data_IF_739829735594
#
_entry.id   IF_739829735594
#
_cell.length_a   1.000
_cell.length_b   1.000
_cell.length_c   1.000
_cell.angle_alpha   90.00
_cell.angle_beta   90.00
_cell.angle_gamma   90.00
#
_symmetry.space_group_name_H-M   'P 1'
#
loop_
_entity.id
_entity.type
_entity.pdbx_description
1 polymer ?
#
# COMPACT_ATOMS: atom_id res chain seq x y z
N UNK A 1 -6.78 -11.45 -23.52
CA UNK A 1 -6.41 -10.54 -22.69
C UNK A 1 -5.95 -9.20 -22.48
N UNK A 2 -6.17 -8.58 -23.33
CA UNK A 2 -5.99 -7.22 -23.21
C UNK A 2 -7.50 -6.52 -23.26
N UNK A 3 -8.44 -6.98 -24.02
CA UNK A 3 -10.14 -6.56 -23.73
C UNK A 3 -10.26 -6.63 -22.11
N UNK A 4 -9.99 -7.77 -21.57
CA UNK A 4 -10.18 -8.08 -19.85
C UNK A 4 -10.01 -7.09 -18.63
N UNK A 5 -8.15 -6.69 -19.50
CA UNK A 5 -8.12 -5.58 -18.78
C UNK A 5 -8.72 -4.52 -19.05
N UNK A 6 -8.56 -3.87 -20.56
CA UNK A 6 -9.34 -3.01 -20.43
C UNK A 6 -10.63 -2.52 -19.77
N UNK A 7 -11.46 -3.72 -19.88
CA UNK A 7 -12.74 -3.93 -19.44
C UNK A 7 -12.74 -3.53 -18.00
N UNK A 8 -11.71 -3.85 -16.90
CA UNK A 8 -11.13 -3.78 -15.34
C UNK A 8 -11.45 -2.18 -15.05
N UNK A 9 -10.34 -1.48 -15.55
CA UNK A 9 -9.90 -0.24 -15.99
C UNK A 9 -11.05 0.84 -16.37
N UNK A 10 -11.79 0.20 -17.19
CA UNK A 10 -13.34 0.82 -17.23
C UNK A 10 -14.18 1.22 -16.46
N UNK A 11 -14.23 -0.33 -15.80
CA UNK A 11 -14.90 -0.56 -14.71
C UNK A 11 -15.20 0.35 -13.66
N UNK A 12 -13.70 0.47 -13.32
CA UNK A 12 -13.42 0.85 -11.82
C UNK A 12 -13.46 2.49 -12.29
N UNK A 13 -12.60 3.02 -13.54
CA UNK A 13 -12.87 4.74 -14.11
C UNK A 13 -14.57 5.56 -13.99
N UNK A 14 -15.40 4.20 -14.37
CA UNK A 14 -16.49 4.97 -14.55
C UNK A 14 -17.24 4.83 -13.38
N UNK A 15 -17.06 4.17 -12.48
CA UNK A 15 -17.84 4.11 -11.22
C UNK A 15 -16.79 5.32 -10.06
N UNK A 16 -17.01 6.81 -10.05
CA UNK A 16 -17.12 7.74 -9.87
C UNK A 16 -16.54 7.43 -8.19
N UNK A 17 -17.87 6.67 -7.52
CA UNK A 17 -17.90 6.85 -6.26
C UNK A 17 -17.14 6.05 -6.18
N UNK A 18 -17.05 4.80 -6.62
CA UNK A 18 -16.14 3.89 -6.05
C UNK A 18 -14.97 3.96 -6.08
N UNK A 19 -14.13 5.35 -7.51
CA UNK A 19 -13.07 5.74 -7.40
C UNK A 19 -12.20 6.72 -5.92
N UNK A 20 -13.59 7.64 -5.75
CA UNK A 20 -13.28 8.05 -4.58
C UNK A 20 -13.30 7.27 -3.09
N UNK A 21 -14.11 6.45 -2.98
CA UNK A 21 -14.16 5.65 -1.56
C UNK A 21 -12.85 4.27 -1.47
N UNK A 22 -12.44 4.14 -2.81
CA UNK A 22 -11.13 3.47 -2.71
C UNK A 22 -9.45 4.34 -2.08
N UNK A 23 -9.65 5.58 -2.39
CA UNK A 23 -8.99 6.36 -1.46
C UNK A 23 -9.33 6.91 -0.36
N UNK A 24 -10.55 6.68 0.27
CA UNK A 24 -11.05 6.85 1.77
C UNK A 24 -10.12 6.51 2.93
N UNK A 25 -9.34 5.35 2.66
CA UNK A 25 -8.17 5.03 3.83
C UNK A 25 -6.95 5.67 3.93
N UNK A 26 -6.53 5.91 2.65
CA UNK A 26 -5.37 7.35 2.41
C UNK A 26 -6.29 8.33 3.01
N UNK A 27 -7.18 8.97 2.56
CA UNK A 27 -7.70 10.08 2.75
C UNK A 27 -7.67 10.46 4.24
N UNK A 28 -8.58 9.45 4.96
CA UNK A 28 -8.78 9.22 6.73
C UNK A 28 -7.14 9.62 7.07
N UNK A 29 -6.47 8.67 6.95
CA UNK A 29 -5.08 9.10 7.44
C UNK A 29 -4.23 10.49 7.19
N UNK A 30 -4.56 10.75 5.92
CA UNK A 30 -4.16 12.32 5.58
C UNK A 30 -4.54 13.49 6.60
N UNK A 31 -6.40 13.40 5.95
CA UNK A 31 -7.02 13.99 7.44
C UNK A 31 -6.78 14.36 9.01
N UNK A 32 -6.60 12.90 9.64
CA UNK A 32 -6.05 12.65 10.49
C UNK A 32 -4.93 13.64 11.23
N UNK A 33 -3.39 13.18 10.26
CA UNK A 33 -2.49 13.74 10.20
C UNK A 33 -2.43 15.43 10.68
N UNK A 34 -3.30 15.66 9.38
CA UNK A 34 -3.23 17.57 9.23
C UNK A 34 -4.22 18.10 10.91
N UNK A 35 -5.31 17.08 11.31
CA UNK A 35 -6.19 17.99 12.46
C UNK A 35 -5.71 17.88 13.59
N UNK A 36 -5.15 16.65 13.49
CA UNK A 36 -5.09 15.60 15.08
C UNK A 36 -3.72 15.81 15.51
N UNK A 37 -2.61 15.05 14.81
CA UNK A 37 -1.54 14.96 14.75
C UNK A 37 -0.03 15.71 14.55
N UNK A 38 -0.28 15.90 13.82
CA UNK A 38 0.89 17.02 13.04
C UNK A 38 0.92 17.84 14.32
N UNK A 39 0.33 18.78 14.99
CA UNK A 39 0.62 19.85 15.77
C UNK A 39 1.16 19.33 17.26
N UNK A 40 1.06 18.06 17.66
CA UNK A 40 1.42 17.38 18.84
C UNK A 40 2.94 17.15 18.56
N UNK A 41 2.96 16.40 17.31
CA UNK A 41 4.52 15.62 16.37
C UNK A 41 5.45 16.94 16.76
N UNK A 42 5.38 18.22 15.79
CA UNK A 42 5.63 19.25 15.74
C UNK A 42 6.86 19.95 17.07
N UNK A 43 5.22 20.16 17.45
CA UNK A 43 5.67 20.35 19.45
C UNK A 43 7.01 19.39 19.75
N UNK A 44 6.54 18.34 19.79
CA UNK A 44 8.13 16.69 20.35
C UNK A 44 9.22 17.15 19.43
N UNK A 45 8.98 17.71 18.29
CA UNK A 45 10.38 17.78 17.38
C UNK A 45 10.71 19.66 16.92
N UNK A 46 9.78 20.40 17.83
CA UNK A 46 10.06 21.88 17.57
C UNK A 46 11.63 22.60 17.66
N UNK A 47 12.72 21.70 18.22
CA UNK A 47 13.93 22.02 18.11
C UNK A 47 14.84 21.61 16.71
N UNK A 48 14.13 20.45 16.00
CA UNK A 48 14.80 20.08 14.89
C UNK A 48 14.72 20.98 13.79
N UNK A 49 15.62 21.86 13.10
CA UNK A 49 15.43 22.32 11.90
C UNK A 49 14.22 22.07 10.57
N UNK A 50 13.52 22.56 10.20
CA UNK A 50 12.20 22.00 9.49
C UNK A 50 11.09 21.10 9.61
N UNK A 51 10.84 20.69 10.82
CA UNK A 51 10.74 19.77 11.36
C UNK A 51 8.84 19.33 10.95
N UNK A 52 8.13 20.48 10.70
CA UNK A 52 7.22 20.32 9.46
C UNK A 52 7.47 19.89 8.24
N UNK A 53 7.98 20.20 7.51
CA UNK A 53 8.58 19.47 6.48
C UNK A 53 8.84 18.31 6.36
N UNK A 54 10.00 18.46 7.24
CA UNK A 54 10.28 16.46 7.46
C UNK A 54 8.82 15.57 8.02
N UNK A 55 8.26 16.31 8.94
CA UNK A 55 7.17 15.27 9.28
C UNK A 55 5.95 14.94 7.95
N UNK A 56 5.99 16.09 7.50
CA UNK A 56 4.67 15.88 5.93
C UNK A 56 5.64 15.00 5.25
N UNK A 57 7.02 15.03 4.65
CA UNK A 57 7.14 13.92 3.92
C UNK A 57 7.25 12.62 4.83
N UNK A 58 7.23 12.21 6.27
CA UNK A 58 6.93 11.33 6.98
C UNK A 58 5.80 10.53 6.40
N UNK A 59 4.46 11.52 6.58
CA UNK A 59 3.23 11.17 6.27
C UNK A 59 3.22 10.69 5.09
N UNK A 60 3.59 11.94 3.91
CA UNK A 60 3.46 11.14 2.86
C UNK A 60 4.14 9.29 2.57
N UNK A 61 4.93 9.33 2.43
CA UNK A 61 5.32 8.20 3.05
C UNK A 61 4.49 6.88 3.24
N UNK A 62 3.68 7.06 4.57
CA UNK A 62 3.28 6.19 5.11
C UNK A 62 1.71 5.98 4.24
N UNK A 63 1.31 7.07 3.60
CA UNK A 63 0.09 7.35 3.66
C UNK A 63 -0.12 6.92 1.58
N UNK A 64 1.18 6.95 1.04
CA UNK A 64 1.26 6.13 -0.24
C UNK A 64 1.05 4.73 0.27
N UNK A 65 1.69 4.59 0.87
CA UNK A 65 1.46 2.79 1.27
C UNK A 65 -0.04 2.71 1.65
N UNK A 66 -0.47 3.12 2.28
CA UNK A 66 -1.80 2.60 2.96
C UNK A 66 -2.46 2.72 1.46
N UNK A 67 -2.58 4.04 0.40
CA UNK A 67 -3.02 4.02 -0.79
C UNK A 67 -2.96 2.77 -1.83
N UNK A 68 -2.16 2.26 -1.95
CA UNK A 68 -1.46 1.17 -2.24
C UNK A 68 -2.15 0.06 -2.09
N UNK A 69 -2.23 -0.52 -0.80
CA UNK A 69 -2.92 -1.07 -0.14
C UNK A 69 -4.90 -1.39 -0.58
N UNK A 70 -5.43 -0.27 0.17
CA UNK A 70 -6.66 0.24 0.64
C UNK A 70 -7.60 -0.18 -1.19
N UNK A 71 -6.36 0.54 -2.01
CA UNK A 71 -7.40 0.59 -3.65
C UNK A 71 -7.05 -0.94 -4.38
N UNK A 72 -5.96 -1.37 -4.45
CA UNK A 72 -5.62 -2.70 -4.83
C UNK A 72 -6.71 -3.86 -4.20
N UNK A 73 -6.91 -3.36 -3.25
CA UNK A 73 -8.48 -4.23 -2.51
C UNK A 73 -9.71 -4.03 -2.58
N UNK A 74 -9.74 -2.65 -2.85
CA UNK A 74 -11.03 -2.45 -3.88
C UNK A 74 -11.54 -2.96 -4.96
N UNK A 75 -10.13 -2.59 -6.00
CA UNK A 75 -9.99 -2.82 -7.56
C UNK A 75 -10.41 -4.71 -7.72
N UNK A 76 -9.82 -5.21 -7.02
CA UNK A 76 -9.84 -6.84 -6.43
C UNK A 76 -11.26 -7.23 -6.36
N UNK A 77 -12.19 -6.20 -5.53
CA UNK A 77 -13.23 -6.56 -5.01
C UNK A 77 -14.32 -7.02 -6.75
N UNK A 78 -14.13 -6.39 -7.50
CA UNK A 78 -13.80 -6.69 -8.79
C UNK A 78 -14.77 -8.02 -9.75
N UNK A 79 -13.31 -8.56 -8.88
CA UNK A 79 -13.65 -10.37 -9.19
C UNK A 79 -14.37 -10.96 -8.27
N UNK A 80 -14.44 -10.35 -6.81
CA UNK A 80 -15.38 -11.45 -5.70
C UNK A 80 -17.14 -10.56 -6.48
N UNK A 81 -17.30 -9.54 -6.98
CA UNK A 81 -18.81 -9.76 -7.76
C UNK A 81 -19.00 -10.10 -8.88
N UNK A 82 -17.67 -10.02 -9.93
CA UNK A 82 -18.20 -10.89 -11.25
C UNK A 82 -18.30 -12.31 -10.42
N UNK A 83 -17.75 -12.68 -9.17
CA UNK A 83 -18.28 -14.52 -8.64
C UNK A 83 -19.67 -14.49 -8.81
N UNK A 84 -20.02 -13.16 -7.91
CA UNK A 84 -21.52 -13.63 -6.84
C UNK A 84 -22.63 -13.17 -8.17
N UNK A 85 -22.40 -12.36 -8.91
CA UNK A 85 -23.06 -11.98 -10.10
C UNK A 85 -23.33 -13.44 -11.27
N UNK A 86 -22.32 -14.77 -11.25
CA UNK A 86 -22.35 -15.58 -11.99
C UNK A 86 -21.31 -14.93 -13.64
N UNK A 87 -20.68 -13.91 -13.48
CA UNK A 87 -20.70 -13.28 -14.57
C UNK A 87 -19.07 -14.36 -15.08
N UNK A 88 -18.76 -14.50 -14.08
CA UNK A 88 -16.98 -16.00 -14.10
C UNK A 88 -17.55 -17.05 -15.37
N UNK A 89 -19.04 -17.38 -14.87
CA UNK A 89 -19.69 -18.38 -15.73
C UNK A 89 -19.79 -18.17 -17.29
N UNK A 90 -20.04 -16.95 -17.40
CA UNK A 90 -19.99 -16.53 -18.54
C UNK A 90 -18.81 -16.41 -19.34
N UNK A 91 -17.75 -15.87 -18.97
CA UNK A 91 -16.27 -15.89 -19.29
C UNK A 91 -15.86 -17.23 -19.89
N UNK A 92 -16.61 -18.26 -18.59
CA UNK A 92 -15.85 -19.82 -19.30
C UNK A 92 -16.72 -20.27 -20.20
N UNK A 93 -17.68 -20.02 -20.78
CA UNK A 93 -18.05 -20.26 -22.07
C UNK A 93 -17.65 -19.81 -23.45
N UNK A 94 -16.62 -19.08 -23.17
CA UNK A 94 -15.86 -18.10 -24.35
C UNK A 94 -14.35 -18.49 -24.12
N UNK A 95 -13.27 -18.76 -25.00
CA UNK A 95 -12.06 -19.16 -24.96
C UNK A 95 -11.15 -18.52 -24.01
N UNK A 96 -11.75 -18.03 -23.12
CA UNK A 96 -10.94 -17.35 -21.67
C UNK A 96 -10.66 -18.32 -20.82
N UNK A 97 -9.32 -18.56 -20.68
CA UNK A 97 -8.80 -19.35 -19.33
C UNK A 97 -8.89 -18.71 -18.21
N UNK A 98 -9.15 -19.20 -16.82
CA UNK A 98 -9.07 -18.76 -15.67
C UNK A 98 -7.79 -18.49 -15.60
N UNK A 99 -6.61 -18.66 -15.70
CA UNK A 99 -5.29 -17.69 -15.53
C UNK A 99 -5.61 -16.37 -16.27
N UNK A 100 -5.68 -16.35 -17.49
CA UNK A 100 -6.36 -15.19 -17.80
C UNK A 100 -6.63 -14.26 -17.20
N UNK A 101 -7.96 -14.49 -16.91
CA UNK A 101 -8.85 -13.89 -16.54
C UNK A 101 -8.61 -13.44 -14.98
N UNK A 102 -7.94 -13.75 -14.20
CA UNK A 102 -7.20 -13.90 -13.19
C UNK A 102 -6.26 -12.77 -12.76
N UNK A 103 -4.98 -12.89 -13.21
CA UNK A 103 -4.05 -12.02 -14.15
C UNK A 103 -4.90 -10.96 -14.71
N UNK A 104 -5.43 -10.55 -15.58
CA UNK A 104 -6.55 -9.62 -16.17
C UNK A 104 -6.95 -8.30 -14.76
N UNK A 105 -7.73 -9.43 -13.82
CA UNK A 105 -7.75 -8.49 -12.33
C UNK A 105 -6.84 -7.86 -11.45
N UNK A 106 -5.61 -8.82 -11.86
CA UNK A 106 -4.56 -8.90 -10.44
C UNK A 106 -3.31 -6.86 -11.38
N UNK A 107 -3.72 -7.46 -12.88
CA UNK A 107 -2.87 -6.27 -13.82
C UNK A 107 -3.40 -5.08 -13.40
N UNK A 108 -4.78 -5.09 -13.99
CA UNK A 108 -5.41 -3.90 -13.79
C UNK A 108 -5.23 -3.15 -12.42
N UNK A 109 -5.25 -3.57 -11.82
CA UNK A 109 -5.62 -3.67 -9.54
C UNK A 109 -4.24 -2.86 -9.60
N UNK A 110 -3.32 -3.35 -9.83
CA UNK A 110 -1.80 -2.86 -10.06
C UNK A 110 -2.00 -1.72 -10.47
N UNK A 111 -2.09 -1.44 -12.21
CA UNK A 111 -1.89 -0.06 -12.57
C UNK A 111 -3.14 0.86 -12.18
N UNK A 112 -4.44 0.27 -11.18
CA UNK A 112 -5.38 1.42 -10.65
C UNK A 112 -4.41 1.79 -9.06
N UNK A 113 -3.63 0.78 -8.33
CA UNK A 113 -3.24 1.15 -7.92
C UNK A 113 -2.25 1.94 -7.64
N UNK A 114 -0.96 2.09 -8.50
CA UNK A 114 -0.78 2.99 -8.91
C UNK A 114 -0.80 3.96 -9.25
N UNK A 115 -1.69 4.30 -9.85
CA UNK A 115 -2.69 5.68 -10.90
C UNK A 115 -2.64 6.35 -9.69
N UNK A 116 -3.65 5.18 -8.57
CA UNK A 116 -3.93 6.16 -7.10
C UNK A 116 -3.28 6.70 -6.39
N UNK A 117 -1.80 6.01 -6.44
CA UNK A 117 -0.73 6.53 -4.80
C UNK A 117 0.03 8.13 -5.92
N UNK A 118 -0.07 7.85 -7.46
CA UNK A 118 -0.13 9.67 -7.64
C UNK A 118 -0.74 10.40 -7.56
N UNK A 119 -2.10 10.48 -7.81
CA UNK A 119 -3.23 11.29 -7.26
C UNK A 119 -3.01 11.53 -6.22
N UNK A 120 -3.05 10.96 -5.05
CA UNK A 120 -2.58 10.99 -3.63
C UNK A 120 -1.76 11.67 -3.25
N UNK A 121 -0.20 11.55 -4.23
CA UNK A 121 0.92 12.31 -4.19
C UNK A 121 0.67 13.65 -4.67
N UNK A 122 -0.19 13.61 -5.41
CA UNK A 122 -0.44 14.87 -5.79
C UNK A 122 -0.98 15.84 -4.98
N UNK A 123 -2.17 15.47 -4.37
CA UNK A 123 -3.02 15.94 -3.24
C UNK A 123 -1.79 16.08 -2.72
N UNK A 124 -1.24 15.67 -1.81
CA UNK A 124 -0.49 15.79 -0.32
C UNK A 124 0.23 16.52 -0.51
N UNK A 125 1.70 16.72 -1.96
CA UNK A 125 2.29 17.73 -2.26
C UNK A 125 1.68 18.80 -2.11
N UNK A 126 0.54 19.33 -2.99
CA UNK A 126 0.33 20.41 -3.57
C UNK A 126 -0.65 20.87 -2.36
N UNK A 127 -1.00 20.04 -1.29
CA UNK A 127 -1.47 20.59 0.07
C UNK A 127 -0.33 21.40 1.07
N UNK A 128 0.85 20.43 1.14
CA UNK A 128 1.76 20.96 1.96
C UNK A 128 2.59 21.90 1.32
N UNK A 129 2.50 22.20 0.03
CA UNK A 129 3.43 23.01 -0.77
C UNK A 129 2.93 24.35 -0.14
N UNK A 130 1.58 24.35 -0.28
CA UNK A 130 0.58 25.76 0.23
C UNK A 130 0.39 25.70 1.36
N UNK A 131 0.43 24.77 2.48
CA UNK A 131 0.43 25.23 4.12
C UNK A 131 1.81 25.78 4.49
N UNK A 132 2.89 24.08 3.91
CA UNK A 132 4.42 24.26 4.94
C UNK A 132 5.38 24.65 4.14
N UNK A 133 5.12 25.71 2.75
CA UNK A 133 5.89 25.54 2.10
C UNK A 133 6.84 24.37 1.30
N UNK A 134 6.30 23.17 1.36
CA UNK A 134 7.40 22.14 1.37
C UNK A 134 7.61 22.16 -0.54
N UNK A 135 8.48 22.04 -0.53
CA UNK A 135 8.91 22.20 -2.19
C UNK A 135 9.30 20.58 -2.53
N UNK A 136 7.97 20.66 -3.53
CA UNK A 136 8.38 19.33 -4.17
C UNK A 136 9.62 18.23 -5.22
N UNK A 137 9.87 17.33 -4.55
CA UNK A 137 11.03 17.01 -4.79
C UNK A 137 11.32 16.48 -6.08
N UNK A 138 11.71 16.97 -7.08
CA UNK A 138 11.46 16.68 -8.67
C UNK A 138 12.75 16.01 -8.73
N UNK A 139 14.08 16.00 -8.22
CA UNK A 139 14.87 15.08 -8.40
C UNK A 139 14.65 13.58 -7.71
N UNK A 140 13.92 13.17 -6.72
CA UNK A 140 13.37 12.11 -6.56
C UNK A 140 12.26 11.36 -7.11
N UNK A 141 11.58 12.47 -7.68
CA UNK A 141 10.30 11.59 -8.63
C UNK A 141 10.39 10.03 -9.31
N UNK A 142 11.12 9.93 -9.88
CA UNK A 142 11.62 9.09 -10.92
C UNK A 142 11.71 7.63 -9.96
N UNK A 143 12.24 8.07 -8.90
CA UNK A 143 12.70 6.57 -7.48
C UNK A 143 11.27 6.68 -6.61
N UNK A 144 10.93 7.80 -6.41
CA UNK A 144 8.82 7.33 -5.79
C UNK A 144 8.58 7.11 -6.92
N UNK A 145 8.14 7.14 -7.86
CA UNK A 145 7.36 6.66 -8.93
C UNK A 145 7.37 5.04 -9.27
N UNK A 146 9.17 4.53 -8.91
CA UNK A 146 9.34 3.46 -9.09
C UNK A 146 8.78 2.84 -7.66
N UNK A 147 8.98 3.10 -6.86
CA UNK A 147 8.47 2.65 -5.26
C UNK A 147 6.81 2.39 -5.43
N UNK A 148 6.53 3.49 -5.93
CA UNK A 148 4.92 3.32 -6.46
C UNK A 148 4.13 1.97 -7.50
N UNK A 149 5.03 1.73 -8.11
CA UNK A 149 4.82 0.27 -8.80
C UNK A 149 4.95 -0.52 -8.39
N UNK A 150 6.24 -0.65 -7.58
CA UNK A 150 6.56 -2.03 -6.63
C UNK A 150 5.24 -1.95 -5.49
N UNK A 151 4.87 -1.06 -4.63
CA UNK A 151 4.23 -1.13 -3.79
C UNK A 151 2.78 -1.43 -4.45
N UNK A 152 2.08 -0.70 -5.60
CA UNK A 152 1.06 -1.36 -6.04
C UNK A 152 0.78 -2.49 -6.84
N UNK A 153 1.80 -3.80 -6.90
CA UNK A 153 2.38 -4.71 -7.46
C UNK A 153 2.28 -5.88 -6.57
N UNK A 154 3.10 -5.44 -5.39
CA UNK A 154 2.86 -5.93 -3.96
C UNK A 154 1.56 -6.11 -3.18
N UNK A 155 1.19 -4.93 -3.46
CA UNK A 155 -0.43 -5.00 -3.14
C UNK A 155 -0.67 -5.55 -3.20
N UNK A 156 -1.42 -6.11 -5.01
CA UNK A 156 -2.02 -6.54 -5.73
C UNK A 156 -1.82 -8.17 -5.22
N UNK A 157 -0.77 -9.09 -5.08
CA UNK A 157 -0.58 -10.36 -4.55
C UNK A 157 -0.31 -10.42 -3.26
N UNK A 158 -0.27 -9.05 -2.41
CA UNK A 158 -0.82 -9.48 -0.87
C UNK A 158 -2.31 -9.86 -0.32
N UNK A 159 -2.76 -8.55 -1.48
CA UNK A 159 -4.27 -8.75 -1.37
C UNK A 159 -5.61 -9.94 -1.80
N UNK A 160 -4.62 -10.54 -2.96
CA UNK A 160 -4.95 -11.83 -3.71
C UNK A 160 -4.60 -12.89 -2.72
N UNK A 161 -3.69 -13.32 -1.86
CA UNK A 161 -3.88 -14.15 -1.14
C UNK A 161 -5.16 -14.24 -0.09
N UNK A 162 -5.58 -12.85 0.17
CA UNK A 162 -7.35 -13.17 0.86
C UNK A 162 -8.26 -12.98 0.01
N UNK A 163 -8.23 -12.21 -1.25
CA UNK A 163 -9.41 -12.33 -2.26
C UNK A 163 -9.93 -13.58 -2.96
N UNK A 164 -8.92 -14.62 -3.00
CA UNK A 164 -9.22 -15.31 -3.74
C UNK A 164 -9.89 -16.59 -2.68
N UNK A 165 -10.10 -16.35 -2.04
CA UNK A 165 -11.12 -16.98 -0.82
C UNK A 165 -12.31 -16.45 -0.18
N UNK A 166 -12.60 -15.34 -1.20
CA UNK A 166 -13.71 -14.60 -0.64
C UNK A 166 -14.65 -14.39 -2.37
N UNK A 167 -16.11 -15.28 -1.66
CA UNK A 167 -16.72 -15.65 -2.51
C UNK A 167 -18.65 -14.40 -2.90
N UNK A 168 -18.54 -13.49 -1.42
CA UNK A 168 -19.44 -12.70 -1.21
C UNK A 168 -18.67 -11.56 -1.10
N UNK A 169 -19.80 -10.51 -1.95
CA UNK A 169 -19.43 -9.10 -0.96
C UNK A 169 -19.81 -8.42 0.02
N UNK A 170 -20.75 -9.16 0.63
CA UNK A 170 -20.75 -8.74 2.13
C UNK A 170 -19.54 -9.43 2.96
N UNK A 171 -19.03 -10.05 2.71
CA UNK A 171 -17.92 -10.68 3.69
C UNK A 171 -16.68 -9.80 2.98
N UNK A 172 -16.32 -9.29 1.16
CA UNK A 172 -15.61 -8.67 1.14
C UNK A 172 -15.68 -7.17 1.67
N UNK A 173 -16.80 -6.71 2.02
CA UNK A 173 -16.87 -5.73 3.11
C UNK A 173 -16.46 -5.73 3.77
N UNK A 174 -16.56 -6.45 4.61
CA UNK A 174 -16.39 -6.80 6.09
C UNK A 174 -14.48 -6.54 6.09
N UNK A 175 -13.76 -7.07 4.99
CA UNK A 175 -12.69 -7.48 5.31
C UNK A 175 -12.18 -6.11 4.85
N UNK A 176 -12.55 -5.16 3.88
CA UNK A 176 -12.47 -4.03 3.50
C UNK A 176 -12.93 -3.16 4.54
N UNK A 177 -13.52 -2.85 5.79
CA UNK A 177 -13.71 -2.27 6.65
C UNK A 177 -12.73 -2.08 7.64
N UNK A 178 -12.16 -3.55 8.09
CA UNK A 178 -11.32 -3.44 8.63
C UNK A 178 -9.52 -3.63 8.07
N UNK A 179 -9.26 -3.43 7.22
CA UNK A 179 -8.37 -3.00 6.16
C UNK A 179 -8.15 -2.15 5.69
N UNK A 180 -9.07 -1.31 6.01
CA UNK A 180 -9.14 0.16 6.05
C UNK A 180 -8.67 1.30 6.96
N UNK A 181 -9.63 0.16 8.19
CA UNK A 181 -9.52 1.20 9.88
C UNK A 181 -8.01 0.77 9.72
N UNK A 182 -7.63 -0.47 9.95
CA UNK A 182 -6.29 -0.75 10.85
C UNK A 182 -4.73 -0.30 10.08
N UNK A 183 -5.29 -0.34 8.26
CA UNK A 183 -3.99 0.27 7.75
C UNK A 183 -3.00 1.11 8.07
N UNK A 184 -3.72 1.97 8.43
CA UNK A 184 -2.94 4.09 9.25
C UNK A 184 -2.20 3.77 10.64
N UNK A 185 -2.26 2.23 11.43
CA UNK A 185 -1.96 2.14 12.30
C UNK A 185 -0.59 0.94 12.21
N UNK A 186 -1.02 -0.44 10.86
CA UNK A 186 -0.39 -0.97 10.65
C UNK A 186 0.91 -1.12 10.10
N UNK A 187 0.52 0.13 9.13
CA UNK A 187 1.36 0.81 8.70
C UNK A 187 2.64 2.29 9.16
N UNK A 188 2.11 2.19 10.22
CA UNK A 188 3.01 3.42 11.39
C UNK A 188 2.89 4.48 10.51
N UNK A 189 1.50 4.99 10.00
CA UNK A 189 1.13 6.59 9.26
C UNK A 189 0.27 6.94 10.48
N UNK A 190 -0.04 6.61 11.59
CA UNK A 190 -0.91 7.25 12.61
C UNK A 190 0.39 7.68 14.09
N UNK A 191 1.14 6.97 14.43
CA UNK A 191 2.19 7.02 15.22
C UNK A 191 3.53 6.78 14.75
N UNK A 192 4.32 7.56 15.20
CA UNK A 192 6.02 6.69 15.53
C UNK A 192 5.84 5.58 15.81
N UNK A 193 6.60 4.53 15.43
CA UNK A 193 7.03 3.03 15.63
C UNK A 193 7.46 2.94 16.94
N UNK A 194 8.60 3.67 17.06
CA UNK A 194 9.60 3.74 18.48
C UNK A 194 8.74 4.12 19.73
N UNK A 195 7.11 4.64 19.41
CA UNK A 195 6.77 5.53 21.09
C UNK A 195 4.97 4.31 20.94
N UNK A 196 5.31 3.21 20.38
CA UNK A 196 4.38 2.46 20.51
C UNK A 196 4.93 1.15 21.49
N UNK A 197 3.89 0.29 21.69
CA UNK A 197 4.38 -1.08 23.11
C UNK A 197 4.98 -1.66 22.09
N UNK A 198 5.77 -2.96 22.14
CA UNK A 198 6.67 -3.83 21.67
C UNK A 198 5.43 -4.52 20.94
N UNK A 199 4.39 -4.78 21.17
CA UNK A 199 3.66 -5.96 20.50
C UNK A 199 2.92 -5.24 19.49
N UNK A 200 2.49 -3.89 19.68
CA UNK A 200 2.09 -3.08 18.12
C UNK A 200 3.30 -3.03 16.95
N UNK A 201 4.76 -2.61 18.04
CA UNK A 201 6.10 -2.48 17.02
C UNK A 201 5.60 -4.02 15.87
N UNK A 202 5.96 -4.91 17.13
CA UNK A 202 5.82 -6.21 16.30
C UNK A 202 4.52 -6.65 15.11
N UNK A 203 3.37 -6.25 15.28
CA UNK A 203 2.61 -6.39 14.37
C UNK A 203 2.91 -5.36 13.11
N UNK A 204 3.30 -4.01 13.18
CA UNK A 204 3.75 -3.01 11.83
C UNK A 204 5.07 -3.69 11.74
N UNK A 205 5.77 -4.77 12.17
CA UNK A 205 7.05 -5.11 11.54
C UNK A 205 6.28 -6.36 10.64
N UNK A 206 5.67 -6.39 10.84
CA UNK A 206 4.96 -8.47 10.44
C UNK A 206 4.40 -7.48 9.08
N UNK A 207 3.90 -6.32 8.94
CA UNK A 207 2.99 -5.62 8.07
C UNK A 207 3.97 -5.40 6.68
N UNK A 208 3.98 -6.09 5.37
CA UNK A 208 4.99 -5.61 4.45
C UNK A 208 4.90 -4.04 4.18
N UNK A 209 3.83 -3.33 4.25
CA UNK A 209 3.05 -2.26 3.54
C UNK A 209 4.03 -1.23 4.41
N UNK A 210 4.35 -1.69 5.93
CA UNK A 210 5.30 -1.15 6.50
C UNK A 210 7.07 -0.47 6.30
N UNK A 211 7.22 -1.56 5.36
CA UNK A 211 8.43 -1.48 4.57
C UNK A 211 8.93 -0.86 3.65
N UNK A 212 7.09 -0.76 2.78
CA UNK A 212 7.14 0.48 1.42
C UNK A 212 7.12 1.59 1.98
N UNK A 213 6.40 1.75 3.26
CA UNK A 213 6.20 3.08 3.48
C UNK A 213 7.99 3.76 3.91
N UNK A 214 8.87 2.67 4.75
CA UNK A 214 9.98 3.20 4.96
C UNK A 214 11.26 3.11 3.87
N UNK A 215 10.62 2.86 2.74
CA UNK A 215 11.99 3.11 1.37
C UNK A 215 10.98 4.49 1.07
N UNK A 216 9.56 4.69 1.19
CA UNK A 216 9.36 5.93 0.91
C UNK A 216 9.85 7.13 1.46
N UNK A 217 10.07 6.82 2.82
CA UNK A 217 10.41 7.90 3.75
C UNK A 217 12.03 8.03 3.63
N UNK A 218 13.09 7.02 3.45
CA UNK A 218 14.10 6.98 3.26
C UNK A 218 14.70 7.79 2.37
N UNK A 219 13.75 7.85 0.88
CA UNK A 219 13.58 8.34 -0.13
C UNK A 219 13.40 10.12 0.10
N UNK A 220 12.31 10.08 0.16
CA UNK A 220 11.78 11.46 0.72
C UNK A 220 12.83 12.31 1.64
N UNK A 221 12.59 11.59 3.15
CA UNK A 221 13.55 12.25 3.90
C UNK A 221 14.50 12.66 3.65
N UNK A 222 15.21 11.79 3.30
CA UNK A 222 17.15 11.74 2.99
C UNK A 222 17.90 13.00 3.13
N UNK A 223 17.53 13.56 2.26
CA UNK A 223 18.38 15.60 2.54
C UNK A 223 18.06 15.95 3.67
N UNK A 224 17.15 15.91 4.24
CA UNK A 224 16.28 16.88 5.32
C UNK A 224 16.69 16.00 6.79
N UNK A 225 16.85 15.14 6.42
CA UNK A 225 17.27 14.35 7.97
C UNK A 225 18.61 14.52 8.10
N UNK A 226 19.72 14.56 7.21
CA UNK A 226 20.70 14.80 7.37
C UNK A 226 21.38 16.71 7.51
N UNK A 227 20.70 17.28 7.06
CA UNK A 227 20.53 18.61 7.05
C UNK A 227 20.03 18.82 8.78
N UNK A 228 19.37 18.19 9.35
CA UNK A 228 18.80 18.76 10.28
C UNK A 228 19.02 17.98 11.91
N UNK A 229 20.17 16.80 11.34
CA UNK A 229 20.54 16.04 12.53
C UNK A 229 22.03 16.48 12.24
N UNK A 230 22.83 16.61 13.67
CA UNK A 230 24.36 17.18 13.36
C UNK A 230 25.30 15.94 13.36
N UNK A 231 24.70 14.79 14.50
CA UNK A 231 24.93 13.24 14.68
C UNK A 231 24.74 12.19 14.27
N UNK A 232 25.22 10.94 13.73
CA UNK A 232 24.99 9.67 12.97
C UNK A 232 24.03 9.08 14.29
N UNK A 233 24.43 9.13 15.39
CA UNK A 233 23.40 8.83 16.78
C UNK A 233 22.13 9.24 16.79
N UNK A 234 22.04 10.36 16.69
CA UNK A 234 20.87 11.31 16.70
C UNK A 234 19.92 10.81 15.27
N UNK A 235 20.53 10.72 14.15
CA UNK A 235 19.85 10.09 12.70
C UNK A 235 19.31 8.47 13.03
N UNK A 236 20.26 8.09 13.59
CA UNK A 236 19.73 6.47 13.87
C UNK A 236 18.71 5.94 14.66
N UNK A 237 18.87 7.27 16.02
CA UNK A 237 17.45 6.93 16.69
C UNK A 237 16.25 7.70 16.19
N UNK A 238 16.20 8.70 15.30
CA UNK A 238 15.18 9.06 14.88
C UNK A 238 14.53 8.45 13.66
N UNK A 239 15.79 7.65 12.92
CA UNK A 239 15.06 7.03 11.82
C UNK A 239 14.41 5.47 12.62
N UNK A 240 14.62 5.11 13.43
CA UNK A 240 13.68 4.19 14.41
C UNK A 240 12.87 4.44 14.83
N UNK A 241 13.00 5.64 15.86
CA UNK A 241 11.50 5.77 16.08
C UNK A 241 10.76 6.44 15.17
N UNK A 242 10.79 7.08 14.33
CA UNK A 242 9.93 7.17 13.53
C UNK A 242 9.84 5.90 12.12
N UNK A 243 10.29 4.78 12.40
CA UNK A 243 10.05 3.90 11.66
C UNK A 243 10.47 4.08 9.89
N UNK A 244 11.68 5.13 10.02
CA UNK A 244 11.85 5.42 8.26
C UNK A 244 13.13 3.97 8.29
N UNK A 245 13.74 3.72 9.12
CA UNK A 245 13.89 2.24 8.93
C UNK A 245 13.58 1.07 9.90
N UNK A 246 12.97 0.57 9.56
CA UNK A 246 12.67 -0.58 10.43
C UNK A 246 13.88 -1.47 11.13
N UNK A 247 13.77 -2.00 12.41
CA UNK A 247 14.90 -2.46 13.27
C UNK A 247 14.33 -4.05 13.69
N UNK A 248 14.97 -5.18 13.42
CA UNK A 248 14.65 -6.16 13.71
C UNK A 248 15.96 -6.48 15.07
N UNK A 249 17.07 -6.90 14.16
CA UNK A 249 18.53 -6.78 14.87
C UNK A 249 19.27 -5.92 14.64
N UNK A 250 19.06 -5.24 13.32
CA UNK A 250 19.71 -3.84 12.80
C UNK A 250 18.68 -3.11 12.39
N UNK A 251 18.67 -1.91 12.18
CA UNK A 251 18.18 -0.91 10.92
C UNK A 251 18.34 -1.16 9.30
N UNK A 252 17.58 -1.52 9.38
CA UNK A 252 17.48 -1.93 7.81
C UNK A 252 17.78 -0.67 6.10
N UNK A 253 18.60 -1.04 5.80
CA UNK A 253 19.24 0.20 4.40
C UNK A 253 17.74 0.07 3.70
N UNK A 254 17.75 1.15 2.73
CA UNK A 254 16.67 0.94 1.66
C UNK A 254 16.69 -0.27 0.66
N UNK A 255 17.96 -0.98 0.40
CA UNK A 255 18.10 -2.31 -0.31
C UNK A 255 17.91 -2.95 0.47
N UNK A 256 18.22 -3.72 1.53
CA UNK A 256 17.87 -4.89 2.46
C UNK A 256 16.21 -4.27 2.58
N UNK A 257 15.73 -3.35 2.77
CA UNK A 257 14.29 -3.27 2.74
C UNK A 257 13.87 -3.65 1.85
N UNK A 258 14.03 -3.24 0.26
CA UNK A 258 13.84 -3.49 -1.34
C UNK A 258 13.87 -5.41 -1.19
N UNK A 259 14.87 -5.59 -1.44
CA UNK A 259 15.29 -7.14 -1.27
C UNK A 259 14.15 -7.97 -0.39
N UNK A 260 14.00 -7.96 0.83
CA UNK A 260 12.72 -8.24 1.46
C UNK A 260 11.81 -8.07 0.91
N UNK A 261 10.99 -6.82 0.83
CA UNK A 261 9.65 -6.38 -0.37
C UNK A 261 9.84 -8.00 -1.83
N UNK A 262 11.34 -7.17 -2.40
CA UNK A 262 10.99 -8.60 -3.52
C UNK A 262 10.50 -9.88 -2.95
N UNK A 263 11.15 -10.31 -2.16
CA UNK A 263 11.08 -11.92 -1.41
C UNK A 263 9.67 -12.08 -1.10
N UNK A 264 9.52 -11.24 -0.69
CA UNK A 264 8.23 -11.43 -0.05
C UNK A 264 6.61 -11.35 -1.31
N UNK A 265 7.25 -10.54 -2.34
CA UNK A 265 6.42 -10.52 -3.61
C UNK A 265 6.19 -12.06 -4.10
N UNK A 266 7.61 -12.11 -4.00
CA UNK A 266 8.03 -13.32 -4.92
C UNK A 266 7.24 -15.25 -4.51
N UNK A 267 7.27 -14.77 -2.92
CA UNK A 267 6.58 -15.82 -1.98
C UNK A 267 5.26 -15.69 -2.12
N UNK A 268 4.64 -14.50 -2.09
CA UNK A 268 2.92 -14.65 -2.26
C UNK A 268 2.36 -14.62 -3.89
N UNK A 269 3.60 -15.10 -4.97
CA UNK A 269 2.99 -15.08 -6.17
C UNK A 269 3.07 -16.71 -6.17
N UNK A 270 4.08 -17.30 -5.55
CA UNK A 270 4.37 -18.74 -5.52
C UNK A 270 3.05 -19.06 -4.38
N UNK A 271 2.70 -18.81 -3.45
CA UNK A 271 1.64 -19.15 -2.42
C UNK A 271 0.04 -19.31 -3.35
N UNK A 272 -0.10 -17.64 -4.19
CA UNK A 272 -1.07 -17.76 -5.28
C UNK A 272 -0.82 -19.17 -5.74
N UNK A 273 0.11 -19.44 -6.93
CA UNK A 273 -0.19 -20.62 -7.79
C UNK A 273 0.16 -21.89 -7.20
N UNK A 274 0.44 -22.17 -5.94
CA UNK A 274 -0.07 -23.06 -5.30
C UNK A 274 -1.48 -23.40 -4.81
N UNK A 275 -2.14 -22.05 -4.06
CA UNK A 275 -3.36 -22.14 -3.90
C UNK A 275 -4.44 -22.76 -5.32
N UNK A 276 -3.86 -22.03 -6.48
CA UNK A 276 -4.76 -22.31 -7.95
C UNK A 276 -4.53 -24.04 -7.85
N UNK A 277 -3.53 -24.44 -8.18
CA UNK A 277 -2.78 -25.70 -8.17
C UNK A 277 -4.07 -26.68 -7.54
N UNK A 278 -3.74 -26.55 -6.07
CA UNK A 278 -4.78 -27.69 -4.99
C UNK A 278 -6.06 -27.23 -5.77
N UNK A 279 -6.73 -26.11 -5.70
CA UNK A 279 -8.04 -26.05 -5.94
C UNK A 279 -8.19 -26.98 -7.34
N UNK A 280 -7.44 -26.71 -8.67
CA UNK A 280 -7.76 -27.51 -9.67
C UNK A 280 -7.51 -28.90 -9.36
N UNK A 281 -6.77 -29.57 -8.79
CA UNK A 281 -6.93 -31.25 -8.60
C UNK A 281 -7.95 -31.38 -7.55
N UNK A 282 -8.31 -30.75 -6.68
CA UNK A 282 -9.36 -31.34 -5.95
C UNK A 282 -10.89 -31.60 -7.03
N UNK A 283 -11.51 -30.05 -7.62
CA UNK A 283 -12.42 -30.15 -9.18
C UNK A 283 -12.29 -31.37 -10.07
N UNK A 284 -10.89 -31.76 -10.34
CA UNK A 284 -10.74 -33.16 -11.21
C UNK A 284 -10.98 -34.45 -10.10
N UNK A 285 -10.62 -34.40 -9.28
CA UNK A 285 -11.58 -35.84 -8.00
C UNK A 285 -12.72 -35.51 -7.98
N UNK A 286 -13.58 -35.01 -7.97
CA UNK A 286 -14.64 -34.78 -7.56
C UNK A 286 -15.74 -34.54 -9.06
N UNK A 287 -15.08 -34.36 -10.07
CA UNK A 287 -15.73 -35.21 -11.78
C UNK A 287 -15.43 -36.22 -11.80
N UNK A 288 -14.72 -36.80 -11.33
CA UNK A 288 -13.97 -38.31 -11.57
C UNK A 288 -14.93 -39.50 -10.72
N UNK A 289 -16.04 -38.95 -10.34
CA UNK A 289 -16.93 -39.50 -9.09
C UNK A 289 -17.97 -39.66 -10.07
#
# INVERSE_FOLDING_TARGET
>A
MHALYKRNLLLYFRDRSGVFFSLLGAMISFILYVIFIKKSMVAEWQQVPGSHQLLDLWLVGGTLSITAVTTTLATLGQMVKDEEHDVIKDFYLTDVSPFQLKLSYMLSSGVIGFIMQLAMLTIMLGYFNVTDNLAIPWGKLPLIILVALLSAFLSVVLNMLIIQFIHKIDTLSKINSIVGTAAGFLIGTYLPIGALPQFAQWLIKLTPGAYVAAIYRQILMSAKIHSAFQSPTEVARFNQLMGIKLDWSHLLSMTATTEFLICVFMGSILLIFVTELIKKNQNTIELGK
#
